data_IF_886089407152
#
_entry.id   IF_886089407152
#
_cell.length_a   1.000
_cell.length_b   1.000
_cell.length_c   1.000
_cell.angle_alpha   90.00
_cell.angle_beta   90.00
_cell.angle_gamma   90.00
#
_symmetry.space_group_name_H-M   'P 1'
#
loop_
_entity.id
_entity.type
_entity.pdbx_description
1 polymer ?
#
# COMPACT_ATOMS: atom_id res chain seq x y z
N UNK A 1 35.62 -60.58 -35.74
CA UNK A 1 35.39 -59.39 -34.74
C UNK A 1 36.47 -59.53 -33.91
N UNK A 2 37.30 -57.57 -34.10
CA UNK A 2 38.01 -57.46 -33.09
C UNK A 2 37.04 -56.05 -31.97
N UNK A 3 37.21 -56.27 -30.85
CA UNK A 3 36.66 -55.61 -29.81
C UNK A 3 37.32 -53.98 -30.04
N UNK A 4 36.28 -52.84 -30.65
CA UNK A 4 37.02 -51.33 -30.33
C UNK A 4 36.31 -51.07 -28.60
N UNK A 5 37.71 -50.41 -28.15
CA UNK A 5 37.66 -50.31 -26.64
C UNK A 5 37.17 -48.88 -26.85
N UNK A 6 35.66 -48.09 -26.11
CA UNK A 6 35.34 -47.32 -26.33
C UNK A 6 35.98 -46.62 -25.26
N UNK A 7 36.94 -45.62 -25.27
CA UNK A 7 36.91 -44.59 -24.38
C UNK A 7 35.88 -43.41 -24.15
N UNK A 8 35.51 -42.88 -22.56
CA UNK A 8 34.74 -42.40 -21.51
C UNK A 8 34.83 -40.98 -22.36
N UNK A 9 33.74 -40.58 -23.02
CA UNK A 9 34.04 -39.04 -23.60
C UNK A 9 33.52 -38.31 -22.04
N UNK A 10 34.47 -37.36 -22.22
CA UNK A 10 34.82 -36.66 -20.70
C UNK A 10 34.21 -35.28 -21.19
N UNK A 11 32.96 -35.41 -20.50
CA UNK A 11 31.16 -34.16 -21.09
C UNK A 11 32.36 -32.85 -20.64
N UNK A 12 32.61 -32.59 -21.16
CA UNK A 12 33.65 -31.23 -21.10
C UNK A 12 31.87 -30.11 -20.48
N UNK A 13 32.29 -29.87 -19.31
CA UNK A 13 31.02 -28.57 -19.27
C UNK A 13 31.28 -27.60 -19.94
N UNK A 14 30.42 -27.10 -21.04
CA UNK A 14 30.48 -25.88 -21.96
C UNK A 14 30.57 -24.84 -21.06
N UNK A 15 31.36 -23.96 -20.47
CA UNK A 15 32.07 -23.25 -20.12
C UNK A 15 30.87 -22.08 -20.81
N UNK A 16 29.77 -21.39 -20.06
CA UNK A 16 28.83 -20.22 -20.83
C UNK A 16 29.63 -19.34 -21.50
N UNK A 17 29.41 -18.82 -22.70
CA UNK A 17 29.69 -18.54 -23.92
C UNK A 17 29.91 -17.09 -23.76
N UNK A 18 30.65 -16.16 -24.13
CA UNK A 18 31.14 -14.72 -23.33
C UNK A 18 30.23 -13.76 -23.94
N UNK A 19 29.15 -14.06 -24.91
CA UNK A 19 28.17 -13.38 -25.59
C UNK A 19 26.82 -13.53 -25.10
N UNK A 20 26.36 -14.82 -24.06
CA UNK A 20 25.02 -14.89 -23.13
C UNK A 20 24.89 -13.79 -21.74
N UNK A 21 24.75 -12.63 -21.99
CA UNK A 21 24.61 -11.72 -20.77
C UNK A 21 23.96 -12.50 -19.26
N UNK A 22 22.60 -13.26 -19.77
CA UNK A 22 21.82 -14.07 -18.96
C UNK A 22 22.44 -14.99 -18.13
N UNK A 23 23.90 -15.81 -18.62
CA UNK A 23 24.58 -16.60 -17.98
C UNK A 23 25.50 -16.09 -16.80
N UNK A 24 25.51 -14.55 -17.28
CA UNK A 24 26.47 -14.48 -15.65
C UNK A 24 26.26 -14.45 -14.18
N UNK A 25 26.99 -14.54 -13.53
CA UNK A 25 27.01 -14.86 -12.13
C UNK A 25 26.55 -13.75 -11.37
N UNK A 26 25.93 -13.22 -10.38
CA UNK A 26 25.76 -12.11 -9.76
C UNK A 26 27.31 -12.07 -9.00
N UNK A 27 28.08 -11.03 -8.95
CA UNK A 27 29.14 -10.18 -8.57
C UNK A 27 28.48 -10.11 -6.46
N UNK A 28 29.47 -9.76 -6.25
CA UNK A 28 29.18 -9.46 -4.68
C UNK A 28 28.95 -7.94 -4.08
N UNK A 29 29.78 -6.65 -5.39
CA UNK A 29 28.96 -5.74 -5.70
C UNK A 29 27.48 -5.91 -6.23
N UNK A 30 27.06 -6.57 -7.10
CA UNK A 30 25.70 -6.36 -7.35
C UNK A 30 24.81 -7.07 -6.88
N UNK A 31 25.03 -8.17 -5.79
CA UNK A 31 24.70 -8.47 -4.51
C UNK A 31 24.06 -7.06 -3.51
N UNK A 32 25.06 -6.45 -3.38
CA UNK A 32 25.45 -5.22 -2.44
C UNK A 32 24.02 -4.73 -2.75
N UNK A 33 24.35 -4.12 -4.43
CA UNK A 33 23.22 -2.89 -5.02
C UNK A 33 21.62 -3.46 -4.79
N UNK A 34 21.60 -4.95 -5.29
CA UNK A 34 20.36 -5.47 -5.17
C UNK A 34 19.48 -6.02 -3.78
N UNK A 35 20.67 -6.16 -2.70
CA UNK A 35 20.10 -6.53 -1.17
C UNK A 35 19.66 -5.14 -0.53
N UNK A 36 20.65 -3.91 -0.86
CA UNK A 36 20.33 -2.67 -0.68
C UNK A 36 19.23 -2.02 -1.26
N UNK A 37 18.93 -1.82 -2.59
CA UNK A 37 18.23 -1.16 -2.74
C UNK A 37 16.50 -2.23 -2.96
N UNK A 38 16.58 -3.28 -2.34
CA UNK A 38 15.26 -4.10 -2.32
C UNK A 38 15.29 -3.80 -0.40
N UNK A 39 15.82 -3.27 0.16
CA UNK A 39 15.79 -3.58 1.64
C UNK A 39 15.19 -1.79 1.15
N UNK A 40 15.73 -0.95 0.76
CA UNK A 40 14.77 0.71 0.75
C UNK A 40 13.26 0.31 0.54
N UNK A 41 13.36 -0.31 0.02
CA UNK A 41 11.94 -0.87 -0.71
C UNK A 41 10.94 -1.59 0.47
N UNK A 42 11.70 -2.60 0.62
CA UNK A 42 10.57 -3.39 1.81
C UNK A 42 10.57 -2.43 3.24
N UNK A 43 11.40 -1.52 3.70
CA UNK A 43 11.26 -0.53 4.61
C UNK A 43 9.97 -0.29 5.32
N UNK A 44 9.17 0.33 4.42
CA UNK A 44 7.44 0.61 5.16
C UNK A 44 6.62 -0.42 4.88
N UNK A 45 6.96 -1.94 4.35
CA UNK A 45 6.05 -2.63 4.46
C UNK A 45 6.16 -3.31 5.61
N UNK A 46 7.72 -3.30 6.03
CA UNK A 46 8.64 -3.89 7.40
C UNK A 46 7.82 -3.70 8.31
N UNK A 47 7.12 -1.85 8.52
CA UNK A 47 6.66 -1.25 9.83
C UNK A 47 5.18 -2.10 9.55
N UNK A 48 4.18 -2.38 8.68
CA UNK A 48 3.15 -2.57 8.50
C UNK A 48 2.65 -4.17 8.56
N UNK A 49 3.61 -4.90 8.42
CA UNK A 49 3.83 -6.48 8.34
C UNK A 49 4.02 -7.43 10.02
N UNK A 50 3.52 -8.39 10.11
CA UNK A 50 3.66 -8.74 11.75
C UNK A 50 5.04 -9.03 11.72
N UNK A 51 5.70 -8.65 12.74
CA UNK A 51 7.31 -9.20 12.65
C UNK A 51 7.75 -10.46 13.01
N UNK A 52 7.38 -10.84 12.89
CA UNK A 52 7.40 -12.60 13.18
C UNK A 52 8.02 -12.92 10.76
N UNK A 53 7.38 -12.04 9.94
CA UNK A 53 7.72 -11.94 8.50
C UNK A 53 8.75 -10.85 7.98
N UNK A 54 8.77 -10.39 8.68
CA UNK A 54 10.01 -8.75 8.42
C UNK A 54 11.11 -9.57 8.84
N UNK A 55 11.29 -10.56 10.45
CA UNK A 55 12.32 -10.93 10.60
C UNK A 55 12.58 -11.93 9.46
N UNK A 56 12.17 -13.05 9.03
CA UNK A 56 12.26 -13.83 8.02
C UNK A 56 12.51 -13.29 7.02
N UNK A 57 12.09 -12.42 6.32
CA UNK A 57 12.32 -11.76 5.08
C UNK A 57 13.99 -11.03 5.34
N UNK A 58 14.42 -10.49 6.04
CA UNK A 58 15.51 -10.02 7.06
C UNK A 58 16.61 -11.12 6.96
N UNK A 59 16.46 -11.73 7.52
CA UNK A 59 16.87 -13.24 7.86
C UNK A 59 17.31 -14.44 6.32
N UNK A 60 16.55 -14.06 5.82
CA UNK A 60 16.68 -14.48 3.89
C UNK A 60 17.59 -13.47 2.85
N UNK A 61 17.48 -12.13 3.56
CA UNK A 61 18.53 -11.33 2.85
C UNK A 61 20.12 -11.77 3.37
N UNK A 62 20.04 -11.63 4.75
CA UNK A 62 21.56 -11.88 5.49
C UNK A 62 21.84 -13.34 4.80
N UNK A 63 21.08 -14.27 4.92
CA UNK A 63 21.81 -15.67 4.37
C UNK A 63 22.04 -15.52 3.23
N UNK A 64 21.64 -14.99 2.33
CA UNK A 64 21.70 -14.57 0.96
C UNK A 64 23.50 -14.13 1.00
N UNK A 65 23.35 -12.99 2.07
CA UNK A 65 24.49 -12.30 1.86
C UNK A 65 25.78 -12.92 2.55
N UNK A 66 25.67 -13.88 3.64
CA UNK A 66 26.53 -14.81 4.28
C UNK A 66 26.88 -15.47 3.12
N UNK A 67 26.03 -16.71 2.37
CA UNK A 67 26.39 -17.29 1.19
C UNK A 67 27.61 -16.75 0.58
N UNK A 68 27.45 -15.39 0.20
CA UNK A 68 28.37 -14.76 -0.88
C UNK A 68 29.46 -14.72 -0.32
N UNK A 69 29.60 -14.05 0.99
CA UNK A 69 30.89 -14.19 1.38
C UNK A 69 31.61 -14.96 1.54
N UNK A 70 30.76 -16.05 2.43
CA UNK A 70 32.09 -17.03 2.76
C UNK A 70 31.87 -18.54 1.77
N UNK A 71 31.51 -17.75 0.37
CA UNK A 71 31.46 -18.65 -0.95
C UNK A 71 30.58 -20.04 -0.72
N UNK A 72 29.48 -20.01 0.24
CA UNK A 72 28.47 -20.97 0.61
C UNK A 72 28.18 -21.54 -0.42
N UNK A 73 27.57 -22.55 -0.95
CA UNK A 73 26.38 -23.23 -1.60
C UNK A 73 25.79 -22.34 -1.62
N UNK A 74 24.62 -22.57 -2.16
CA UNK A 74 22.85 -21.92 -2.03
C UNK A 74 22.45 -22.96 -1.41
N UNK A 75 20.95 -22.55 -0.43
CA UNK A 75 20.41 -23.47 -0.01
C UNK A 75 19.55 -24.22 -1.21
N UNK A 76 19.57 -25.60 -0.69
CA UNK A 76 18.44 -26.43 -1.77
C UNK A 76 17.32 -25.76 -1.76
N UNK A 77 16.78 -26.40 -3.18
CA UNK A 77 15.11 -25.58 -3.71
C UNK A 77 13.90 -25.94 -3.06
N UNK A 78 14.35 -27.72 -2.45
CA UNK A 78 13.15 -27.94 -1.16
C UNK A 78 13.32 -27.17 0.39
N UNK A 79 14.60 -27.05 0.46
CA UNK A 79 14.28 -25.51 1.86
C UNK A 79 13.42 -24.18 1.38
N UNK A 80 14.20 -23.79 -0.09
CA UNK A 80 12.74 -22.29 0.43
C UNK A 80 11.83 -22.86 -0.56
N UNK A 81 11.58 -23.93 -0.90
CA UNK A 81 9.55 -23.84 -0.85
C UNK A 81 9.01 -24.69 0.51
N UNK A 82 10.09 -25.53 0.92
CA UNK A 82 9.55 -25.58 2.66
C UNK A 82 9.62 -24.12 3.55
N UNK A 83 10.47 -23.42 3.40
CA UNK A 83 9.95 -21.80 3.79
C UNK A 83 8.92 -21.38 3.68
N UNK A 84 8.74 -21.64 2.31
CA UNK A 84 7.72 -20.70 1.36
C UNK A 84 6.22 -21.14 1.86
N UNK A 85 6.14 -22.48 1.93
CA UNK A 85 5.29 -23.38 2.20
C UNK A 85 4.87 -22.67 3.68
N UNK A 86 5.40 -23.02 4.90
CA UNK A 86 5.55 -22.79 6.30
C UNK A 86 5.16 -21.24 6.38
N UNK A 87 5.97 -20.32 5.51
CA UNK A 87 5.19 -19.06 5.62
C UNK A 87 3.78 -18.23 5.24
N UNK A 88 3.26 -19.35 4.01
CA UNK A 88 2.50 -19.30 3.64
C UNK A 88 1.15 -19.62 4.21
N UNK A 89 1.29 -20.73 5.31
CA UNK A 89 0.65 -21.25 6.39
C UNK A 89 0.37 -20.42 7.45
N UNK A 90 1.22 -20.01 7.94
CA UNK A 90 0.98 -18.42 9.01
C UNK A 90 0.57 -17.52 8.25
N UNK A 91 0.60 -17.35 7.36
CA UNK A 91 0.23 -15.81 6.80
C UNK A 91 -1.30 -16.24 7.04
N UNK A 92 -1.56 -17.60 6.38
CA UNK A 92 -3.37 -17.93 5.95
C UNK A 92 -3.87 -18.05 7.25
N UNK A 93 -2.86 -18.75 8.69
CA UNK A 93 -3.63 -18.80 10.04
C UNK A 93 -3.63 -17.32 10.80
N UNK A 94 -3.01 -16.25 10.09
CA UNK A 94 -2.97 -14.86 11.09
C UNK A 94 -4.03 -14.39 10.14
N UNK A 95 -4.31 -13.93 8.68
CA UNK A 95 -5.19 -13.21 8.12
C UNK A 95 -6.76 -14.35 7.69
N UNK A 96 -6.90 -15.12 7.84
CA UNK A 96 -7.61 -15.87 7.70
C UNK A 96 -7.81 -16.01 5.81
N UNK A 97 -6.87 -15.29 5.31
CA UNK A 97 -7.43 -15.34 3.48
C UNK A 97 -5.33 -15.21 3.17
N UNK A 98 -5.10 -15.69 2.06
CA UNK A 98 -4.58 -15.60 1.07
C UNK A 98 -4.42 -14.18 0.27
N UNK A 99 -6.12 -14.06 -0.05
CA UNK A 99 -6.38 -12.97 -1.05
C UNK A 99 -6.62 -11.78 -0.58
N UNK A 100 -6.14 -11.04 -0.68
CA UNK A 100 -6.32 -9.83 -0.65
C UNK A 100 -5.21 -8.58 -0.35
N UNK A 101 -5.53 -6.92 -0.18
CA UNK A 101 -4.86 -6.32 -0.44
C UNK A 101 -3.43 -6.63 0.50
N UNK A 102 -3.71 -6.51 1.78
CA UNK A 102 -2.69 -6.69 3.09
C UNK A 102 -2.05 -8.33 3.02
N UNK A 103 -2.45 -9.50 2.70
CA UNK A 103 -1.84 -10.69 2.70
C UNK A 103 -0.91 -10.16 1.56
N UNK A 104 -1.83 -10.35 0.32
CA UNK A 104 -0.48 -10.34 -1.08
C UNK A 104 0.52 -9.82 -1.06
N UNK A 105 0.50 -8.54 -0.71
CA UNK A 105 1.88 -7.69 -0.58
C UNK A 105 2.78 -8.00 0.19
N UNK A 106 2.05 -8.39 2.06
CA UNK A 106 3.06 -9.41 2.66
C UNK A 106 4.23 -10.58 1.91
N UNK A 107 2.66 -11.28 1.76
CA UNK A 107 3.76 -12.62 0.66
C UNK A 107 4.18 -11.39 -0.25
N UNK A 108 4.06 -10.74 -1.42
CA UNK A 108 5.25 -10.51 -1.99
C UNK A 108 6.55 -10.08 -1.93
N UNK A 109 6.32 -9.10 -0.19
CA UNK A 109 7.73 -8.84 -0.07
C UNK A 109 8.49 -10.07 0.88
N UNK A 110 7.87 -11.06 1.09
CA UNK A 110 8.59 -11.97 1.61
C UNK A 110 9.32 -13.24 0.59
N UNK A 111 8.28 -13.15 -0.50
CA UNK A 111 8.97 -13.58 -1.66
C UNK A 111 10.05 -13.10 -2.15
N UNK A 112 10.42 -11.82 -2.22
CA UNK A 112 11.58 -11.05 -2.73
C UNK A 112 12.61 -11.56 -1.91
N UNK A 113 12.46 -11.98 -0.87
CA UNK A 113 13.27 -12.74 0.27
C UNK A 113 13.85 -13.68 -0.67
N UNK A 114 12.70 -14.82 -0.62
CA UNK A 114 12.98 -16.32 -1.60
C UNK A 114 13.85 -15.59 -2.35
N UNK A 115 13.41 -14.55 -3.46
CA UNK A 115 13.82 -15.12 -4.85
C UNK A 115 14.80 -14.46 -4.98
N UNK A 116 15.54 -13.83 -3.84
CA UNK A 116 16.59 -12.87 -3.53
C UNK A 116 17.70 -14.19 -3.38
N UNK A 117 17.43 -15.22 -2.10
CA UNK A 117 18.02 -16.33 -2.14
C UNK A 117 18.36 -17.04 -3.20
N UNK A 118 17.52 -17.43 -4.03
CA UNK A 118 17.91 -18.39 -5.07
C UNK A 118 19.06 -17.81 -5.96
N UNK A 119 18.77 -16.26 -6.35
CA UNK A 119 19.57 -16.02 -7.43
C UNK A 119 20.96 -15.58 -7.52
N UNK A 120 21.08 -16.57 -8.89
CA UNK A 120 22.54 -16.74 -9.15
C UNK A 120 22.89 -16.13 -10.35
N UNK A 121 22.08 -15.83 -11.15
CA UNK A 121 22.59 -15.17 -12.48
C UNK A 121 22.15 -13.57 -12.32
N UNK A 122 22.72 -13.15 -13.25
CA UNK A 122 21.73 -11.65 -13.92
C UNK A 122 20.48 -11.99 -14.01
N UNK A 123 20.61 -12.36 -14.81
CA UNK A 123 18.91 -13.18 -14.87
C UNK A 123 17.59 -13.27 -14.31
N UNK A 124 18.21 -13.69 -13.09
CA UNK A 124 17.77 -14.01 -11.80
C UNK A 124 17.15 -12.72 -10.76
N UNK A 125 18.44 -12.06 -10.85
CA UNK A 125 18.47 -10.56 -10.37
C UNK A 125 17.63 -9.95 -11.18
N UNK A 126 18.13 -9.91 -12.25
CA UNK A 126 16.84 -8.98 -12.92
C UNK A 126 14.70 -9.78 -12.29
N UNK A 127 14.97 -10.13 -12.33
CA UNK A 127 13.65 -10.76 -11.62
C UNK A 127 13.49 -10.14 -10.06
N UNK A 128 14.34 -10.34 -9.46
CA UNK A 128 13.91 -9.80 -7.67
C UNK A 128 13.91 -8.71 -8.22
N UNK A 129 14.34 -7.44 -9.18
CA UNK A 129 14.49 -6.14 -9.16
C UNK A 129 13.33 -5.92 -10.01
N UNK A 130 12.54 -6.52 -10.65
CA UNK A 130 11.16 -6.21 -10.88
C UNK A 130 10.42 -6.55 -9.83
N UNK A 131 10.78 -7.30 -9.30
CA UNK A 131 10.00 -7.85 -7.88
C UNK A 131 9.95 -5.97 -6.96
N UNK A 132 11.00 -5.94 -7.03
CA UNK A 132 11.26 -4.45 -6.14
C UNK A 132 10.28 -3.57 -7.03
N UNK A 133 10.05 -3.28 -8.04
CA UNK A 133 9.38 -2.08 -8.89
C UNK A 133 7.80 -2.32 -8.60
N UNK A 134 7.50 -3.84 -8.36
CA UNK A 134 5.98 -4.45 -7.78
C UNK A 134 5.84 -3.55 -6.56
N UNK A 135 6.97 -3.84 -5.93
CA UNK A 135 6.55 -3.60 -4.25
C UNK A 135 6.58 -1.96 -3.97
N UNK A 136 7.59 -1.44 -4.92
CA UNK A 136 7.59 0.50 -5.33
C UNK A 136 6.10 1.06 -5.18
N UNK A 137 5.52 -0.19 -6.12
CA UNK A 137 3.88 0.04 -6.72
C UNK A 137 3.14 -0.41 -5.39
N UNK A 138 3.40 -1.30 -4.82
CA UNK A 138 2.17 -1.70 -3.71
C UNK A 138 2.20 -0.85 -2.83
N UNK A 139 3.35 -0.10 -1.98
CA UNK A 139 3.54 0.95 -1.14
C UNK A 139 2.83 2.01 -1.40
N UNK A 140 2.40 2.36 -2.36
CA UNK A 140 1.25 3.56 -3.06
C UNK A 140 -0.30 3.15 -2.79
N UNK A 141 -0.26 1.78 -2.54
CA UNK A 141 -1.84 1.35 -1.97
C UNK A 141 -1.99 1.48 -0.86
N UNK A 142 -1.05 1.94 0.22
CA UNK A 142 -1.32 2.12 1.39
C UNK A 142 -1.28 3.66 1.72
N UNK A 143 -0.03 4.06 1.29
CA UNK A 143 -0.14 5.52 1.99
C UNK A 143 0.77 6.21 0.44
N UNK A 144 -0.13 7.60 0.42
CA UNK A 144 0.65 8.76 -1.04
C UNK A 144 1.53 9.76 -0.25
N UNK A 145 1.66 9.45 1.13
CA UNK A 145 2.47 10.24 1.52
C UNK A 145 3.66 11.12 1.01
N UNK A 146 4.24 11.99 1.51
CA UNK A 146 5.70 12.85 0.77
C UNK A 146 6.79 11.75 1.41
N UNK A 147 6.93 11.33 2.71
CA UNK A 147 7.80 10.87 3.19
C UNK A 147 8.19 9.38 2.28
N UNK A 148 6.62 8.96 1.99
CA UNK A 148 6.64 7.57 1.25
C UNK A 148 6.90 7.56 -0.27
N UNK A 149 6.85 8.60 -0.99
CA UNK A 149 7.19 8.70 -2.22
C UNK A 149 8.45 9.35 -2.51
N UNK A 150 9.28 9.63 -1.60
CA UNK A 150 10.58 9.77 -1.18
C UNK A 150 11.77 8.89 -1.19
N UNK A 151 11.26 8.21 -0.49
CA UNK A 151 11.62 6.66 -0.31
C UNK A 151 11.61 5.69 -1.08
N UNK A 152 10.60 5.66 -1.76
CA UNK A 152 10.23 4.87 -3.07
C UNK A 152 10.69 5.53 -4.36
N UNK A 153 11.38 7.12 -4.31
CA UNK A 153 12.31 7.58 -5.39
C UNK A 153 13.44 7.20 -5.49
N UNK A 154 14.06 6.98 -3.99
CA UNK A 154 14.87 6.40 -3.48
C UNK A 154 15.40 4.98 -4.07
N UNK A 155 14.12 4.44 -4.12
CA UNK A 155 14.24 3.05 -3.78
C UNK A 155 14.09 2.33 -5.54
N UNK A 156 13.36 2.86 -6.90
CA UNK A 156 13.39 3.41 -7.67
C UNK A 156 14.40 3.77 -8.39
N UNK A 157 15.32 5.01 -7.87
CA UNK A 157 16.65 4.91 -8.64
C UNK A 157 17.81 4.07 -8.13
N UNK A 158 17.54 3.41 -6.49
CA UNK A 158 18.52 2.25 -6.58
C UNK A 158 18.26 1.14 -7.50
N UNK A 159 17.00 0.67 -7.85
CA UNK A 159 16.80 -0.30 -8.60
C UNK A 159 17.41 -0.17 -10.07
N UNK A 160 17.09 0.93 -10.38
CA UNK A 160 17.27 1.32 -11.73
C UNK A 160 19.06 1.56 -11.94
N UNK A 161 19.51 1.94 -11.00
CA UNK A 161 21.31 1.76 -10.90
C UNK A 161 21.91 0.12 -11.07
N UNK A 162 20.98 -0.38 -10.07
CA UNK A 162 21.18 -1.94 -9.88
C UNK A 162 20.82 -2.64 -11.32
N UNK A 163 20.19 -2.50 -12.10
CA UNK A 163 20.06 -2.51 -13.54
C UNK A 163 21.15 -2.15 -14.37
N UNK A 164 21.55 -0.94 -14.32
CA UNK A 164 22.33 -0.83 -15.12
C UNK A 164 23.36 -1.62 -14.69
N UNK A 165 23.82 -1.77 -13.83
CA UNK A 165 25.08 -2.50 -13.02
C UNK A 165 25.06 -3.66 -13.97
N UNK A 166 24.32 -4.68 -14.03
CA UNK A 166 24.00 -5.98 -14.26
C UNK A 166 23.62 -5.91 -15.64
N UNK A 167 23.51 -4.54 -17.01
CA UNK A 167 24.07 -4.89 -18.32
C UNK A 167 25.56 -4.04 -18.33
N UNK A 168 26.26 -3.38 -17.55
CA UNK A 168 27.56 -2.89 -17.96
C UNK A 168 28.55 -3.38 -16.42
N UNK A 169 28.77 -4.34 -16.09
CA UNK A 169 29.77 -4.89 -15.17
C UNK A 169 30.99 -4.54 -14.87
N UNK A 170 31.42 -3.74 -16.13
CA UNK A 170 33.01 -3.51 -15.63
C UNK A 170 33.23 -1.64 -15.68
N UNK A 171 31.60 -0.96 -15.66
CA UNK A 171 31.82 0.33 -15.64
C UNK A 171 32.10 0.80 -13.94
N UNK A 172 32.05 1.74 -13.90
CA UNK A 172 32.31 2.70 -12.47
C UNK A 172 30.92 2.85 -11.56
N UNK A 173 30.74 2.59 -10.31
CA UNK A 173 29.96 2.86 -9.51
C UNK A 173 29.32 4.14 -10.37
N UNK A 174 30.16 5.26 -10.14
CA UNK A 174 29.27 6.49 -10.34
C UNK A 174 28.92 6.70 -11.83
N UNK A 175 29.01 5.67 -12.76
CA UNK A 175 28.88 5.99 -14.44
C UNK A 175 27.20 5.13 -14.44
N UNK A 176 27.34 4.24 -13.99
CA UNK A 176 26.26 3.90 -13.64
C UNK A 176 24.86 4.57 -12.56
N UNK A 177 25.16 5.12 -11.76
CA UNK A 177 24.59 6.61 -10.78
C UNK A 177 24.03 7.52 -12.00
N UNK A 178 25.11 7.77 -12.55
CA UNK A 178 24.28 9.03 -14.06
C UNK A 178 23.80 8.35 -15.12
N UNK A 179 24.38 7.18 -15.26
CA UNK A 179 23.08 6.82 -16.29
C UNK A 179 21.67 6.35 -15.74
N UNK A 180 21.67 5.82 -14.49
CA UNK A 180 20.11 5.81 -13.82
C UNK A 180 19.22 7.24 -13.70
N UNK A 181 20.31 8.21 -13.02
CA UNK A 181 19.49 9.32 -13.08
C UNK A 181 18.94 9.54 -14.47
N UNK A 182 20.15 9.95 -15.51
CA UNK A 182 19.80 10.10 -16.83
C UNK A 182 17.85 9.42 -17.23
N UNK A 183 18.61 7.96 -17.53
CA UNK A 183 17.30 7.41 -17.93
C UNK A 183 15.98 8.03 -16.90
N UNK A 184 15.88 8.00 -15.77
CA UNK A 184 14.82 8.65 -14.45
C UNK A 184 14.52 10.05 -15.55
N UNK A 185 15.54 10.64 -15.77
CA UNK A 185 15.29 12.18 -16.02
C UNK A 185 14.29 12.16 -17.49
N UNK A 186 14.32 10.95 -18.59
CA UNK A 186 14.11 11.35 -19.80
C UNK A 186 12.93 10.49 -19.45
N UNK A 187 12.37 9.33 -18.29
CA UNK A 187 11.19 9.13 -18.17
C UNK A 187 10.17 10.10 -17.45
N UNK A 188 10.41 10.85 -17.08
CA UNK A 188 10.33 12.07 -16.04
C UNK A 188 9.02 12.97 -16.66
N UNK A 189 9.08 13.45 -17.97
CA UNK A 189 8.47 14.74 -19.41
C UNK A 189 7.27 13.17 -19.41
N UNK A 190 7.02 11.61 -19.73
CA UNK A 190 6.08 10.93 -20.41
C UNK A 190 5.90 10.84 -18.87
N UNK A 191 5.88 10.54 -17.74
CA UNK A 191 5.33 10.49 -16.31
C UNK A 191 4.21 12.05 -15.87
N UNK A 192 4.67 12.73 -16.24
CA UNK A 192 4.16 14.10 -16.30
C UNK A 192 2.86 14.48 -17.00
N UNK A 193 3.25 13.75 -18.53
CA UNK A 193 1.89 13.68 -19.62
C UNK A 193 1.19 12.58 -18.89
N UNK A 194 1.62 11.80 -18.44
CA UNK A 194 0.59 10.32 -17.85
C UNK A 194 -0.04 11.18 -16.91
N UNK A 195 0.47 11.85 -16.09
CA UNK A 195 0.19 12.58 -14.95
C UNK A 195 -1.11 13.01 -15.49
N UNK A 196 -0.79 14.28 -16.40
CA UNK A 196 -1.74 15.19 -16.48
C UNK A 196 -3.30 14.71 -17.49
N UNK A 197 -2.84 13.86 -18.15
CA UNK A 197 -3.66 13.04 -19.32
C UNK A 197 -4.73 11.76 -18.54
N UNK A 198 -3.87 11.55 -17.63
CA UNK A 198 -4.75 10.19 -17.29
C UNK A 198 -5.54 10.83 -15.91
N UNK A 199 -7.13 10.57 -16.06
CA UNK A 199 -7.79 10.70 -14.76
C UNK A 199 -7.56 10.04 -13.43
N UNK A 200 -7.77 10.82 -12.59
CA UNK A 200 -7.02 10.06 -11.82
C UNK A 200 -8.76 8.89 -11.16
N UNK A 201 -8.49 7.64 -11.37
CA UNK A 201 -9.50 6.72 -11.12
C UNK A 201 -9.52 6.73 -9.47
N UNK A 202 -10.45 7.40 -8.46
CA UNK A 202 -10.16 7.47 -7.62
C UNK A 202 -11.36 6.02 -6.55
N UNK A 203 -10.06 5.08 -6.10
CA UNK A 203 -10.68 3.95 -5.66
C UNK A 203 -9.94 2.81 -5.51
N UNK A 204 -9.79 1.75 -4.72
CA UNK A 204 -9.21 0.45 -4.87
C UNK A 204 -9.95 -0.17 -6.28
N UNK A 205 -8.97 -0.31 -7.99
CA UNK A 205 -9.30 -1.17 -8.74
C UNK A 205 -8.79 -2.47 -8.07
N UNK A 206 -8.65 -2.79 -6.89
CA UNK A 206 -8.16 -4.14 -6.69
C UNK A 206 -8.61 -4.09 -5.24
N UNK A 207 -9.57 -4.64 -4.79
CA UNK A 207 -9.56 -4.35 -3.43
C UNK A 207 -11.43 -5.04 -2.92
N UNK A 208 -11.54 -5.82 -1.89
CA UNK A 208 -12.70 -6.24 -1.56
C UNK A 208 -13.23 -5.16 -0.58
N UNK A 209 -14.47 -4.71 -0.26
CA UNK A 209 -15.00 -3.48 -0.18
C UNK A 209 -14.50 -3.34 1.72
N UNK A 210 -14.25 -4.51 1.95
CA UNK A 210 -13.86 -4.45 3.59
C UNK A 210 -12.45 -3.54 3.89
N UNK A 211 -11.49 -3.97 2.92
CA UNK A 211 -9.83 -3.81 3.24
C UNK A 211 -9.98 -2.60 2.92
N UNK A 212 -10.26 -1.34 1.95
CA UNK A 212 -10.64 -0.17 1.75
C UNK A 212 -10.72 0.72 2.99
N UNK A 213 -11.10 0.04 3.50
CA UNK A 213 -12.10 1.26 4.97
C UNK A 213 -11.90 0.79 6.26
N UNK A 214 -11.59 -0.21 6.74
CA UNK A 214 -10.91 -1.32 7.67
C UNK A 214 -9.98 -0.27 8.75
N UNK A 215 -9.53 1.00 8.46
CA UNK A 215 -8.17 1.69 9.50
C UNK A 215 -9.04 3.03 9.39
N UNK A 216 -10.04 3.48 9.11
CA UNK A 216 -10.14 4.43 9.34
C UNK A 216 -11.20 5.01 10.84
N UNK A 217 -10.22 5.68 11.60
CA UNK A 217 -11.16 5.91 12.98
C UNK A 217 -12.05 6.94 12.88
N UNK A 218 -13.02 6.61 12.75
CA UNK A 218 -14.46 7.56 13.00
C UNK A 218 -15.57 7.13 13.76
N UNK A 219 -16.71 8.25 13.68
CA UNK A 219 -17.72 7.43 14.17
C UNK A 219 -18.25 6.39 13.25
N UNK A 220 -19.02 5.22 14.17
CA UNK A 220 -19.53 4.03 13.44
C UNK A 220 -21.15 4.07 13.14
N UNK A 221 -21.52 3.02 12.82
CA UNK A 221 -23.15 2.72 12.33
C UNK A 221 -23.72 2.18 13.86
N UNK A 222 -22.41 1.55 15.35
CA UNK A 222 -22.63 1.26 16.05
C UNK A 222 -22.28 1.93 16.97
N UNK A 223 -22.59 1.81 18.29
CA UNK A 223 -21.99 2.53 19.69
C UNK A 223 -22.11 2.14 21.00
N UNK A 224 -21.06 1.11 21.55
CA UNK A 224 -20.95 0.44 22.55
C UNK A 224 -20.36 1.07 23.71
N UNK A 225 -20.97 1.19 24.95
CA UNK A 225 -20.29 1.67 26.26
C UNK A 225 -18.57 1.74 26.19
N UNK A 226 -17.34 2.22 26.06
CA UNK A 226 -15.98 2.24 25.80
C UNK A 226 -15.45 2.97 24.87
N UNK A 227 -16.42 2.24 23.52
CA UNK A 227 -15.77 2.45 21.71
C UNK A 227 -15.27 4.08 21.88
N UNK A 228 -16.32 4.77 22.29
CA UNK A 228 -16.23 6.63 22.13
C UNK A 228 -14.48 6.79 22.54
N UNK A 229 -13.86 6.21 23.57
CA UNK A 229 -12.78 6.97 24.28
C UNK A 229 -11.47 6.84 23.42
N UNK A 230 -11.84 5.80 22.64
CA UNK A 230 -10.49 5.51 21.28
C UNK A 230 -10.59 6.53 20.18
N UNK A 231 -12.11 6.95 19.89
CA UNK A 231 -12.03 8.26 19.41
C UNK A 231 -11.39 9.72 19.92
N UNK A 232 -12.29 9.60 21.14
CA UNK A 232 -11.39 10.95 21.91
C UNK A 232 -9.91 10.58 21.79
N UNK A 233 -8.95 9.86 21.55
CA UNK A 233 -7.51 9.45 21.36
C UNK A 233 -7.31 10.08 20.63
N UNK A 234 -8.30 10.34 19.26
CA UNK A 234 -7.71 10.45 18.01
C UNK A 234 -7.82 11.91 17.16
N UNK A 235 -5.93 12.44 17.29
CA UNK A 235 -5.81 13.97 16.33
C UNK A 235 -6.06 13.81 15.03
N UNK A 236 -7.13 12.96 14.45
CA UNK A 236 -7.46 13.01 12.97
C UNK A 236 -8.54 13.79 13.13
N UNK A 237 -8.46 14.78 11.94
CA UNK A 237 -9.36 15.61 11.32
C UNK A 237 -10.18 14.99 10.75
N UNK A 238 -11.78 15.07 11.24
CA UNK A 238 -12.67 14.65 10.92
C UNK A 238 -13.26 15.37 9.65
N UNK A 239 -13.86 16.72 10.00
CA UNK A 239 -14.17 17.90 9.25
C UNK A 239 -13.21 18.97 9.49
N UNK A 240 -13.70 20.36 8.40
CA UNK A 240 -13.32 21.96 8.56
C UNK A 240 -14.67 22.38 8.50
N UNK A 241 -15.38 23.75 8.74
CA UNK A 241 -16.16 24.00 8.65
C UNK A 241 -15.82 26.09 8.52
N UNK A 242 -15.99 26.38 7.67
CA UNK A 242 -15.94 27.94 7.26
C UNK A 242 -17.01 28.26 7.27
N UNK A 243 -17.55 29.44 7.87
CA UNK A 243 -18.97 30.32 8.17
C UNK A 243 -18.79 31.35 7.37
N UNK A 244 -19.53 31.90 6.68
CA UNK A 244 -19.25 33.27 5.68
C UNK A 244 -19.59 34.51 6.74
N UNK A 245 -20.23 34.77 7.71
CA UNK A 245 -20.30 35.23 8.75
C UNK A 245 -19.10 34.95 10.23
N UNK A 246 -19.63 35.66 11.33
CA UNK A 246 -19.25 35.78 12.75
C UNK A 246 -19.89 34.08 12.70
N UNK A 247 -19.04 32.54 13.41
CA UNK A 247 -19.16 31.78 13.89
C UNK A 247 -19.89 31.74 14.77
N UNK A 248 -21.22 30.85 15.33
CA UNK A 248 -22.27 30.23 16.38
C UNK A 248 -21.12 30.47 17.48
N UNK A 249 -21.71 30.98 18.82
CA UNK A 249 -21.09 30.31 20.03
C UNK A 249 -20.80 29.13 20.47
N UNK A 250 -19.60 28.47 20.78
CA UNK A 250 -19.50 26.79 20.98
C UNK A 250 -20.38 26.28 21.67
N UNK A 251 -21.84 26.75 22.16
CA UNK A 251 -23.02 25.92 22.74
C UNK A 251 -23.67 25.49 21.58
N UNK A 252 -23.71 26.06 20.50
CA UNK A 252 -24.20 26.06 19.10
C UNK A 252 -23.54 25.33 18.02
N UNK A 253 -22.94 25.21 18.29
CA UNK A 253 -21.61 24.67 17.33
C UNK A 253 -22.46 23.09 17.92
N UNK A 254 -23.04 22.30 17.71
CA UNK A 254 -23.59 20.95 17.95
C UNK A 254 -23.51 20.26 16.10
N UNK A 255 -22.69 19.59 16.18
CA UNK A 255 -22.39 18.81 14.64
C UNK A 255 -23.56 17.71 14.73
N UNK A 256 -24.35 17.51 14.11
CA UNK A 256 -25.04 16.28 14.14
C UNK A 256 -24.85 15.86 12.85
N UNK A 257 -24.34 14.08 13.89
CA UNK A 257 -23.77 13.08 12.96
C UNK A 257 -24.70 11.98 12.75
N UNK A 258 -24.60 10.75 13.22
CA UNK A 258 -25.00 9.51 13.14
C UNK A 258 -26.15 9.10 14.73
N UNK A 259 -27.59 9.68 14.40
CA UNK A 259 -28.21 9.02 15.29
C UNK A 259 -28.43 7.41 15.66
N UNK A 260 -28.11 6.81 16.44
CA UNK A 260 -27.64 5.69 17.01
C UNK A 260 -29.38 5.69 18.22
N UNK A 261 -30.37 5.09 17.52
CA UNK A 261 -31.88 4.78 18.13
C UNK A 261 -31.74 3.55 18.57
N UNK A 262 -31.58 2.55 17.93
CA UNK A 262 -31.85 1.17 18.32
C UNK A 262 -30.79 0.89 18.92
N UNK A 263 -31.54 -0.04 20.23
CA UNK A 263 -30.57 -0.62 21.55
C UNK A 263 -30.99 -2.11 21.68
N UNK A 264 -30.21 -2.38 21.64
CA UNK A 264 -30.65 -4.09 21.59
C UNK A 264 -29.74 -4.37 23.46
N UNK A 265 -29.53 -3.44 24.47
CA UNK A 265 -29.18 -3.88 25.86
C UNK A 265 -28.12 -3.33 25.96
N UNK A 266 -27.57 -3.46 24.77
CA UNK A 266 -25.40 -3.05 25.46
C UNK A 266 -25.17 -2.11 23.78
N UNK A 267 -25.95 -2.16 22.86
CA UNK A 267 -24.99 -1.38 21.94
C UNK A 267 -26.24 -0.85 20.87
N UNK A 268 -26.11 0.32 20.56
CA UNK A 268 -27.18 1.46 19.60
C UNK A 268 -26.66 1.21 18.59
N UNK A 269 -27.47 1.06 17.56
CA UNK A 269 -27.16 0.76 15.96
C UNK A 269 -28.08 1.95 15.80
N UNK A 270 -27.95 1.88 13.83
CA UNK A 270 -28.90 3.00 13.21
C UNK A 270 -29.60 2.56 12.65
N UNK A 271 -30.07 0.66 12.78
CA UNK A 271 -30.89 0.23 12.03
C UNK A 271 -32.13 0.75 10.79
N UNK A 272 -31.95 0.77 9.94
CA UNK A 272 -33.13 0.99 8.67
C UNK A 272 -33.25 2.98 9.04
N UNK A 273 -32.39 3.44 7.77
CA UNK A 273 -32.42 4.52 7.19
C UNK A 273 -33.78 4.69 6.45
N UNK A 274 -34.98 5.79 6.46
CA UNK A 274 -35.93 5.72 6.28
C UNK A 274 -36.24 7.52 5.71
N UNK A 275 -35.65 7.46 4.25
CA UNK A 275 -35.81 9.07 3.74
C UNK A 275 -36.95 9.51 3.89
N UNK A 276 -36.97 10.78 4.47
CA UNK A 276 -38.02 11.71 3.56
C UNK A 276 -38.09 12.77 3.28
N UNK A 277 -39.34 12.86 2.75
CA UNK A 277 -39.46 14.64 1.98
C UNK A 277 -38.71 15.43 3.22
N UNK A 278 -37.72 16.22 2.46
CA UNK A 278 -37.05 17.45 3.41
C UNK A 278 -38.06 18.78 2.81
N UNK A 279 -38.50 19.00 4.51
CA UNK A 279 -39.31 20.37 4.62
C UNK A 279 -38.10 21.29 5.28
N UNK A 280 -38.09 22.36 5.18
CA UNK A 280 -37.42 23.61 6.06
C UNK A 280 -38.52 23.66 7.08
N UNK A 281 -37.32 23.86 8.12
CA UNK A 281 -37.88 24.27 9.61
C UNK A 281 -39.12 26.03 9.22
N UNK A 282 -40.04 25.93 9.88
CA UNK A 282 -40.71 27.08 9.41
C UNK A 282 -40.53 28.18 10.47
N UNK A 283 -39.80 29.08 9.45
CA UNK A 283 -39.47 30.42 10.52
C UNK A 283 -38.05 30.14 11.21
N UNK A 284 -36.87 29.90 10.60
CA UNK A 284 -35.80 29.69 11.15
C UNK A 284 -35.22 30.54 11.69
N UNK A 285 -34.71 30.58 13.32
CA UNK A 285 -33.66 31.48 13.56
C UNK A 285 -32.09 31.46 14.01
N UNK A 286 -31.60 32.20 14.27
CA UNK A 286 -29.65 31.90 14.04
C UNK A 286 -29.74 31.15 12.44
N UNK A 287 -29.72 31.63 11.27
CA UNK A 287 -29.13 30.75 10.25
C UNK A 287 -27.89 31.50 10.11
N UNK A 288 -27.37 29.98 9.73
CA UNK A 288 -26.08 30.81 9.53
C UNK A 288 -25.79 29.31 8.02
N UNK A 289 -24.87 30.57 7.53
CA UNK A 289 -24.05 29.91 5.86
C UNK A 289 -22.79 29.64 6.05
N UNK A 290 -22.45 28.46 5.91
CA UNK A 290 -21.20 27.74 5.95
C UNK A 290 -20.79 26.55 5.19
N UNK A 291 -19.21 26.19 4.65
CA UNK A 291 -18.97 25.31 4.02
C UNK A 291 -18.28 24.49 4.67
N UNK A 292 -18.66 22.92 4.50
CA UNK A 292 -18.01 21.91 5.19
C UNK A 292 -17.07 21.42 4.04
N UNK A 293 -15.59 21.10 4.82
CA UNK A 293 -14.87 19.87 3.86
C UNK A 293 -14.65 18.50 4.89
N UNK A 294 -15.69 17.87 4.62
CA UNK A 294 -15.54 16.74 4.86
C UNK A 294 -14.18 15.29 4.70
N UNK A 295 -13.43 14.94 5.59
CA UNK A 295 -12.50 13.99 5.40
C UNK A 295 -13.66 12.71 4.73
N UNK A 296 -13.03 11.69 4.21
CA UNK A 296 -13.59 10.25 3.78
C UNK A 296 -13.01 9.59 5.50
N UNK A 297 -14.64 9.05 4.98
CA UNK A 297 -14.89 8.05 6.86
C UNK A 297 -16.16 6.93 6.17
N UNK A 298 -16.26 6.95 4.89
CA UNK A 298 -16.50 5.84 3.94
C UNK A 298 -18.70 4.95 4.61
N UNK A 299 -19.01 6.28 5.60
CA UNK A 299 -20.33 6.21 5.54
C UNK A 299 -21.05 7.53 5.04
N UNK A 300 -22.41 7.12 4.58
CA UNK A 300 -22.77 7.97 3.54
C UNK A 300 -23.37 9.53 5.29
N UNK A 301 -23.33 9.58 5.87
CA UNK A 301 -23.55 10.68 6.52
C UNK A 301 -23.34 11.87 6.38
N UNK A 302 -23.51 12.62 6.77
CA UNK A 302 -22.64 14.29 6.37
C UNK A 302 -22.85 15.33 7.50
N UNK A 303 -22.02 16.18 7.72
CA UNK A 303 -22.44 16.84 9.48
C UNK A 303 -22.72 17.62 9.30
N UNK A 304 -24.09 18.46 9.99
CA UNK A 304 -24.80 19.63 9.98
C UNK A 304 -24.28 20.17 11.24
N UNK A 305 -25.18 21.46 11.46
CA UNK A 305 -25.12 22.27 12.81
C UNK A 305 -26.84 21.92 12.40
N UNK A 306 -27.35 21.23 14.09
CA UNK A 306 -28.58 21.23 14.40
C UNK A 306 -29.44 20.75 13.58
N UNK A 307 -30.01 21.76 12.80
CA UNK A 307 -30.90 21.67 12.21
C UNK A 307 -30.51 21.73 10.55
N UNK A 308 -30.49 21.32 9.82
CA UNK A 308 -30.01 21.86 8.34
C UNK A 308 -31.54 22.77 7.83
N UNK A 309 -31.37 23.68 7.43
CA UNK A 309 -31.98 24.57 6.71
C UNK A 309 -31.99 24.38 4.65
N UNK A 310 -31.16 24.26 3.98
CA UNK A 310 -30.95 23.50 3.22
C UNK A 310 -30.04 22.27 2.78
N UNK A 311 -30.21 21.41 2.25
CA UNK A 311 -29.60 20.26 1.34
C UNK A 311 -28.60 21.01 0.61
N UNK A 312 -27.04 19.82 0.83
CA UNK A 312 -26.41 19.55 0.04
C UNK A 312 -26.97 19.15 -1.25
N UNK A 313 -26.02 19.48 -2.48
CA UNK A 313 -26.48 18.56 -3.91
C UNK A 313 -26.26 17.35 -3.71
N UNK A 314 -27.18 16.24 -4.13
CA UNK A 314 -27.38 15.08 -4.18
C UNK A 314 -27.14 14.19 -2.77
N UNK A 315 -27.67 14.96 -2.01
CA UNK A 315 -28.15 14.76 -0.34
C UNK A 315 -29.71 14.27 0.09
N UNK A 316 -29.85 13.84 1.14
CA UNK A 316 -31.36 13.20 1.26
C UNK A 316 -31.50 13.63 2.75
N UNK A 317 -32.74 13.24 3.40
CA UNK A 317 -33.03 13.52 5.00
C UNK A 317 -33.50 12.12 5.17
N UNK A 318 -32.79 11.90 6.55
CA UNK A 318 -33.35 11.04 7.47
C UNK A 318 -34.74 11.11 8.16
N UNK A 319 -34.80 10.36 8.58
CA UNK A 319 -36.59 10.58 9.71
C UNK A 319 -36.15 11.47 10.88
N UNK A 320 -34.98 11.13 11.15
CA UNK A 320 -34.25 11.01 12.43
C UNK A 320 -33.15 12.27 12.26
N UNK A 321 -33.47 13.13 10.98
CA UNK A 321 -32.95 14.35 11.23
C UNK A 321 -31.33 14.86 10.26
N UNK A 322 -30.98 13.68 10.13
CA UNK A 322 -29.55 13.58 9.71
C UNK A 322 -29.70 13.36 8.06
N UNK A 323 -28.49 14.03 7.52
CA UNK A 323 -28.46 14.39 6.32
C UNK A 323 -27.68 13.28 5.87
N UNK A 324 -27.46 12.89 4.40
CA UNK A 324 -27.25 11.52 4.11
C UNK A 324 -26.85 12.09 2.65
N UNK A 325 -25.67 11.95 2.04
CA UNK A 325 -25.26 11.63 0.67
C UNK A 325 -25.77 10.32 -0.08
N UNK A 326 -25.88 10.28 -0.74
CA UNK A 326 -26.81 9.08 -1.88
C UNK A 326 -25.65 7.90 -2.17
N UNK A 327 -23.90 8.58 -1.90
CA UNK A 327 -23.00 7.37 -2.22
C UNK A 327 -22.35 7.80 -0.82
N UNK A 328 -21.61 6.38 -0.05
CA UNK A 328 -20.78 6.98 1.03
C UNK A 328 -19.85 7.47 0.61
N UNK A 329 -19.02 8.52 1.49
CA UNK A 329 -18.07 9.23 1.59
C UNK A 329 -16.85 8.66 1.72
N UNK A 330 -16.76 8.55 0.32
CA UNK A 330 -14.88 7.73 0.19
C UNK A 330 -14.08 8.64 0.09
N UNK A 331 -13.96 9.88 -0.56
CA UNK A 331 -12.83 11.03 -0.91
C UNK A 331 -13.26 12.45 -0.09
N UNK A 332 -12.77 13.45 0.14
CA UNK A 332 -12.74 14.37 0.60
C UNK A 332 -13.98 15.15 -0.29
N UNK A 333 -14.98 15.43 0.83
CA UNK A 333 -16.08 16.13 -0.17
C UNK A 333 -16.31 17.36 0.50
N UNK A 334 -16.85 18.67 -0.45
CA UNK A 334 -17.19 19.81 0.00
C UNK A 334 -18.53 19.70 0.19
N UNK A 335 -19.00 20.47 0.79
CA UNK A 335 -20.70 20.91 0.64
C UNK A 335 -21.00 22.20 1.52
N UNK A 336 -22.43 22.57 1.28
CA UNK A 336 -22.63 23.87 1.68
C UNK A 336 -23.88 23.54 2.27
#
# INVERSE_FOLDING_TARGET
MPAGTCAPRRRMKALPHPLSPDMRLLTLRDLVWLTGSLAIVIAPHALRAPWWLTLLTLCLYGWRFYCTLNRSPLPARWLTLAVAFVAMLLVWMEYRTLFGRQPGVLLLMFFSGLKLLESRTHRDGTVAAFLGYCLIITNFLYTQSIPTAGTMCIGLFALTATLVGFSAPSRPVRANLRTAALLLAHAAPAALALFVLFPRVHGPLWGLPQDAYAGLTGLSDTMTPGNLSQLALSDAIAFRAAFEAEPPPLPLRYWRGPVLWDFDGRTWSTEGVYPVSYEPPPNPRGVYRYSVVLEAHNHPWLFALETAVSLPAASRMSFDGQVLANVPVRSRLRYE
#
